data_IF_405062814626
#
_entry.id   IF_405062814626
#
_cell.length_a   1.000
_cell.length_b   1.000
_cell.length_c   1.000
_cell.angle_alpha   90.00
_cell.angle_beta   90.00
_cell.angle_gamma   90.00
#
_symmetry.space_group_name_H-M   'P 1'
#
loop_
_entity.id
_entity.type
_entity.pdbx_description
1 polymer ?
#
# COMPACT_ATOMS: atom_id res chain seq x y z
N UNK A 1 -24.84 62.21 0.96
CA UNK A 1 -25.61 63.43 2.04
C UNK A 1 -24.40 63.61 2.67
N UNK A 2 -23.44 64.44 3.43
CA UNK A 2 -22.64 64.75 4.17
C UNK A 2 -23.28 65.26 5.52
N UNK A 3 -23.25 64.16 6.35
CA UNK A 3 -23.96 64.53 7.77
C UNK A 3 -22.59 64.97 8.23
N UNK A 4 -22.65 66.58 8.99
CA UNK A 4 -21.21 67.17 9.73
C UNK A 4 -22.21 67.96 10.93
N UNK A 5 -22.33 67.74 12.16
CA UNK A 5 -22.45 68.22 13.32
C UNK A 5 -21.05 68.78 14.25
N UNK A 6 -21.01 69.71 14.25
CA UNK A 6 -20.03 70.55 14.72
C UNK A 6 -20.83 70.84 16.18
N UNK A 7 -20.46 70.45 17.74
CA UNK A 7 -21.22 70.37 18.89
C UNK A 7 -20.10 72.23 19.24
N UNK A 8 -22.00 72.72 19.80
CA UNK A 8 -21.39 74.15 19.94
C UNK A 8 -22.12 73.98 21.84
N UNK A 9 -21.11 74.64 22.94
CA UNK A 9 -20.95 75.12 23.57
C UNK A 9 -22.31 74.82 24.95
N UNK A 10 -23.71 74.50 23.87
CA UNK A 10 -25.28 75.17 24.66
C UNK A 10 -26.14 74.09 24.48
N UNK A 11 -25.23 72.98 23.99
CA UNK A 11 -26.27 71.58 23.31
C UNK A 11 -25.86 70.56 24.18
N UNK A 12 -26.06 69.89 25.22
CA UNK A 12 -26.40 68.59 25.88
C UNK A 12 -26.18 66.89 24.89
N UNK A 13 -25.12 66.25 25.19
CA UNK A 13 -24.91 64.77 24.17
C UNK A 13 -25.96 64.32 24.15
N UNK A 14 -26.94 64.28 22.87
CA UNK A 14 -28.00 63.42 22.92
C UNK A 14 -28.87 63.84 21.35
N UNK A 15 -28.59 65.24 21.11
CA UNK A 15 -29.68 66.02 19.96
C UNK A 15 -29.35 66.19 18.86
N UNK A 16 -29.71 64.86 18.05
CA UNK A 16 -29.43 65.54 16.79
C UNK A 16 -30.68 66.36 15.94
N UNK A 17 -29.51 67.32 14.61
CA UNK A 17 -30.66 67.80 13.95
C UNK A 17 -30.30 67.33 12.82
N UNK A 18 -31.43 67.15 11.72
CA UNK A 18 -31.35 66.97 10.63
C UNK A 18 -31.74 67.87 9.34
N UNK A 19 -30.83 68.65 8.55
CA UNK A 19 -31.15 70.03 8.18
C UNK A 19 -30.93 69.61 6.58
N UNK A 20 -31.73 69.57 5.72
CA UNK A 20 -31.87 70.41 4.44
C UNK A 20 -31.65 71.29 4.07
N UNK A 21 -30.59 72.20 3.16
CA UNK A 21 -30.72 73.16 2.85
C UNK A 21 -31.33 74.63 3.21
N UNK A 22 -30.69 74.62 4.80
CA UNK A 22 -31.60 75.72 5.41
C UNK A 22 -32.60 75.07 6.78
N UNK A 23 -33.59 74.02 6.00
CA UNK A 23 -34.80 73.87 6.99
C UNK A 23 -34.55 72.59 7.46
N UNK A 24 -35.17 72.52 8.65
CA UNK A 24 -35.15 71.80 10.00
C UNK A 24 -36.48 70.66 9.85
N UNK A 25 -35.91 69.27 9.43
CA UNK A 25 -36.62 67.94 8.91
C UNK A 25 -37.28 67.54 10.22
N UNK A 26 -36.62 67.51 11.00
CA UNK A 26 -36.67 66.81 12.49
C UNK A 26 -36.03 67.16 13.76
N UNK A 27 -36.38 66.67 15.06
CA UNK A 27 -35.92 67.45 16.04
C UNK A 27 -36.72 66.26 16.89
N UNK A 28 -35.49 65.19 17.67
CA UNK A 28 -35.90 64.65 18.73
C UNK A 28 -35.28 64.58 20.18
N UNK A 29 -35.88 64.79 20.89
CA UNK A 29 -35.63 65.57 22.49
C UNK A 29 -36.27 64.53 23.21
N UNK A 30 -35.07 63.18 23.34
CA UNK A 30 -35.59 62.63 24.59
C UNK A 30 -34.47 61.73 24.80
N UNK A 31 -34.25 61.07 25.98
CA UNK A 31 -33.12 60.80 26.82
C UNK A 31 -33.25 59.24 26.15
N UNK A 32 -32.61 58.05 25.75
CA UNK A 32 -32.27 56.74 25.37
C UNK A 32 -32.84 56.11 24.20
N UNK A 33 -32.35 55.89 23.46
CA UNK A 33 -32.86 55.05 22.39
C UNK A 33 -32.89 53.43 22.54
N UNK A 34 -33.83 52.89 22.41
CA UNK A 34 -34.46 51.47 22.35
C UNK A 34 -35.27 50.97 20.83
N UNK A 35 -35.75 52.10 20.32
CA UNK A 35 -36.31 51.63 18.86
C UNK A 35 -36.30 53.05 18.48
N UNK A 36 -35.96 53.14 17.22
CA UNK A 36 -36.24 54.20 15.75
C UNK A 36 -37.80 53.63 15.42
N UNK A 37 -38.99 54.89 15.68
CA UNK A 37 -39.55 54.65 15.06
C UNK A 37 -39.49 55.31 13.80
N UNK A 38 -40.04 54.12 12.42
CA UNK A 38 -39.80 55.10 11.04
C UNK A 38 -40.76 55.33 10.78
N UNK A 39 -42.10 56.33 11.42
CA UNK A 39 -43.29 57.21 10.89
C UNK A 39 -42.35 58.40 10.03
N UNK A 40 -41.77 58.49 8.93
CA UNK A 40 -41.87 59.24 8.05
C UNK A 40 -42.97 59.49 7.30
N UNK A 41 -43.62 60.95 7.27
CA UNK A 41 -44.69 61.22 6.38
C UNK A 41 -44.19 61.37 5.11
N UNK A 42 -45.36 61.16 4.08
CA UNK A 42 -45.37 60.22 2.86
C UNK A 42 -44.72 61.16 1.80
N UNK A 43 -44.12 60.54 1.08
CA UNK A 43 -43.31 60.37 -0.06
C UNK A 43 -42.51 61.66 -0.29
N UNK A 44 -41.28 61.38 -0.01
CA UNK A 44 -39.68 62.11 -0.72
C UNK A 44 -39.08 60.90 -1.81
N UNK A 45 -39.56 60.76 -2.52
CA UNK A 45 -39.02 59.80 -3.92
C UNK A 45 -37.77 60.34 -4.13
N UNK A 46 -36.47 59.56 -4.26
CA UNK A 46 -35.18 59.05 -4.45
C UNK A 46 -35.46 57.88 -5.75
N UNK A 47 -34.28 58.36 -6.85
CA UNK A 47 -34.56 57.28 -7.90
C UNK A 47 -33.42 56.03 -7.17
N UNK A 48 -34.11 54.88 -7.56
CA UNK A 48 -33.05 53.76 -7.83
C UNK A 48 -32.49 53.02 -7.00
N UNK A 49 -31.83 53.50 -6.12
CA UNK A 49 -30.91 52.85 -5.21
C UNK A 49 -31.33 52.83 -3.91
N UNK A 50 -30.86 51.76 -3.32
CA UNK A 50 -30.84 51.11 -1.87
C UNK A 50 -29.88 51.86 -1.33
N UNK A 51 -30.08 52.96 -0.49
CA UNK A 51 -29.00 53.58 0.55
C UNK A 51 -28.65 52.95 1.44
N UNK A 52 -27.60 52.14 1.97
CA UNK A 52 -27.35 51.97 3.36
C UNK A 52 -26.52 53.08 4.10
N UNK A 53 -27.76 53.26 5.40
CA UNK A 53 -26.99 54.48 6.11
C UNK A 53 -25.97 53.73 6.84
N UNK A 54 -25.10 54.02 6.51
CA UNK A 54 -23.55 53.90 7.95
C UNK A 54 -23.21 55.10 8.79
N UNK A 55 -23.87 54.87 10.15
CA UNK A 55 -23.75 55.95 11.06
C UNK A 55 -21.92 55.47 11.55
N UNK A 56 -21.06 56.44 11.38
CA UNK A 56 -19.84 56.40 11.60
C UNK A 56 -19.89 57.60 12.79
N UNK A 57 -19.63 56.96 14.09
CA UNK A 57 -19.70 57.78 15.33
C UNK A 57 -18.00 58.39 15.09
N UNK A 58 -17.92 59.58 15.28
CA UNK A 58 -16.53 60.35 15.03
C UNK A 58 -15.93 60.37 16.27
N UNK A 59 -16.18 59.28 17.52
CA UNK A 59 -15.96 59.81 19.04
C UNK A 59 -16.06 58.29 19.68
N UNK A 60 -15.48 57.40 19.67
CA UNK A 60 -15.19 55.92 20.04
C UNK A 60 -15.16 55.86 21.52
N UNK A 61 -16.07 56.20 22.54
CA UNK A 61 -15.95 56.08 23.71
C UNK A 61 -17.06 54.49 24.19
N UNK A 62 -16.07 53.87 24.66
CA UNK A 62 -15.87 52.96 25.38
C UNK A 62 -17.20 51.51 25.18
N UNK A 63 -18.11 51.03 24.14
CA UNK A 63 -18.72 50.00 24.02
C UNK A 63 -19.01 49.45 22.58
N UNK A 64 -18.88 49.80 21.01
CA UNK A 64 -18.52 49.10 20.27
C UNK A 64 -17.21 49.26 19.21
N UNK A 65 -16.09 49.03 19.96
CA UNK A 65 -14.67 48.80 19.09
C UNK A 65 -14.28 47.45 18.66
N UNK A 66 -14.99 46.43 18.56
CA UNK A 66 -14.84 44.92 19.01
C UNK A 66 -14.25 44.88 17.37
N UNK A 67 -12.76 44.14 17.59
CA UNK A 67 -12.38 43.27 16.70
C UNK A 67 -13.23 42.24 15.70
N UNK A 68 -13.74 42.71 14.35
CA UNK A 68 -14.27 41.29 13.78
C UNK A 68 -13.11 40.75 13.25
N UNK A 69 -12.84 39.28 13.12
CA UNK A 69 -12.33 38.63 12.70
C UNK A 69 -12.41 37.64 12.35
N UNK A 70 -12.43 37.29 11.10
CA UNK A 70 -12.64 36.22 9.98
C UNK A 70 -11.31 35.26 9.67
N UNK A 71 -11.45 34.32 9.76
CA UNK A 71 -10.29 33.35 9.53
C UNK A 71 -10.16 32.21 8.34
N UNK A 72 -9.55 32.32 7.84
CA UNK A 72 -9.39 31.00 6.60
C UNK A 72 -8.16 30.22 6.79
N UNK A 73 -7.68 29.05 6.52
CA UNK A 73 -6.70 28.16 6.26
C UNK A 73 -6.53 27.38 4.95
N UNK A 74 -5.08 27.07 4.14
CA UNK A 74 -4.64 26.71 3.18
C UNK A 74 -4.16 25.29 3.85
N UNK A 75 -5.31 23.88 3.73
CA UNK A 75 -4.51 22.54 4.17
C UNK A 75 -3.04 22.41 4.48
N UNK A 76 -1.98 21.50 4.94
CA UNK A 76 -0.82 21.54 4.68
C UNK A 76 -0.92 20.70 3.56
N UNK A 77 -0.14 20.18 2.85
CA UNK A 77 -0.43 19.23 1.87
C UNK A 77 -0.24 17.72 2.75
N UNK A 78 0.44 17.59 3.39
CA UNK A 78 0.47 16.58 4.10
C UNK A 78 0.89 16.49 5.54
N UNK A 79 0.36 15.08 6.90
CA UNK A 79 0.46 15.26 8.14
C UNK A 79 1.88 15.65 8.51
N UNK A 80 2.88 15.54 7.69
CA UNK A 80 4.22 15.46 8.33
C UNK A 80 4.52 17.07 7.40
N UNK A 81 4.05 17.95 6.28
CA UNK A 81 4.33 18.92 5.25
C UNK A 81 3.92 20.24 6.26
N UNK A 82 5.31 21.56 6.21
CA UNK A 82 5.20 22.94 6.63
C UNK A 82 4.77 23.64 5.58
N UNK A 83 3.83 23.83 4.85
CA UNK A 83 3.33 23.93 3.65
C UNK A 83 1.97 24.69 3.96
N UNK A 84 0.98 24.17 5.06
CA UNK A 84 0.04 24.93 5.47
C UNK A 84 -0.10 26.35 5.85
N UNK A 85 -1.32 27.24 5.37
CA UNK A 85 -1.24 28.24 5.70
C UNK A 85 -2.67 29.07 6.66
N UNK A 86 -2.04 30.16 7.73
CA UNK A 86 -3.70 29.89 8.34
C UNK A 86 -3.58 31.84 8.19
N UNK A 87 -4.60 32.38 7.99
CA UNK A 87 -4.76 33.87 7.82
C UNK A 87 -5.89 34.15 8.74
N UNK A 88 -5.61 36.06 9.10
CA UNK A 88 -6.79 36.42 9.37
C UNK A 88 -6.89 37.51 8.86
N UNK A 89 -8.85 37.79 8.58
CA UNK A 89 -8.51 39.51 7.85
C UNK A 89 -9.60 40.08 9.32
N UNK A 90 -9.23 41.36 9.53
CA UNK A 90 -9.60 42.07 10.69
C UNK A 90 -10.50 43.52 10.03
N UNK A 91 -11.44 43.75 11.10
CA UNK A 91 -12.12 44.86 10.68
C UNK A 91 -12.48 45.49 11.70
N UNK A 92 -12.97 46.58 12.18
CA UNK A 92 -12.65 46.71 13.08
C UNK A 92 -11.51 47.97 14.33
N UNK A 93 -11.44 47.75 15.08
CA UNK A 93 -10.25 48.51 15.76
C UNK A 93 -9.96 49.72 15.61
N UNK A 94 -9.56 50.22 16.50
CA UNK A 94 -8.49 51.51 16.35
C UNK A 94 -7.22 51.59 15.28
N UNK A 95 -6.91 52.57 14.63
CA UNK A 95 -5.23 52.40 14.06
C UNK A 95 -4.99 51.08 13.58
N UNK A 96 -3.46 50.98 13.76
CA UNK A 96 -2.89 50.39 13.23
C UNK A 96 -2.68 48.81 13.87
N UNK A 97 -3.23 47.91 13.26
CA UNK A 97 -3.15 46.23 13.90
C UNK A 97 -1.98 45.75 13.71
N UNK A 98 -1.89 45.08 15.02
CA UNK A 98 -0.53 43.76 15.10
C UNK A 98 -1.05 42.65 15.30
N UNK A 99 -0.10 41.47 14.78
CA UNK A 99 0.01 40.23 14.90
C UNK A 99 1.02 39.37 15.96
N UNK A 100 0.18 38.68 16.25
CA UNK A 100 1.68 37.92 16.84
C UNK A 100 0.91 35.87 17.08
N UNK A 101 1.58 35.28 16.52
CA UNK A 101 1.39 33.77 16.08
C UNK A 101 1.46 33.13 17.34
N UNK A 102 1.54 32.47 17.55
CA UNK A 102 1.99 31.16 18.31
C UNK A 102 3.09 30.62 18.37
N UNK A 103 3.79 30.14 19.26
CA UNK A 103 5.15 29.45 18.79
C UNK A 103 5.20 28.17 18.08
N UNK A 104 3.91 27.58 17.92
CA UNK A 104 4.12 26.48 17.16
C UNK A 104 4.19 27.22 15.70
N UNK A 105 3.40 28.24 15.29
CA UNK A 105 3.69 28.69 14.05
C UNK A 105 4.64 30.10 14.18
N UNK A 106 5.80 29.33 14.45
CA UNK A 106 6.92 30.41 14.94
C UNK A 106 7.02 31.69 15.72
N UNK A 107 5.82 32.24 16.50
CA UNK A 107 5.96 33.24 16.57
C UNK A 107 5.78 34.76 15.24
N UNK A 108 5.12 34.22 14.05
CA UNK A 108 4.93 35.01 12.88
C UNK A 108 4.23 36.44 13.13
N UNK A 109 4.22 37.32 12.64
CA UNK A 109 3.46 38.77 12.77
C UNK A 109 2.92 39.23 11.83
N UNK A 110 2.78 38.51 10.95
CA UNK A 110 1.73 38.81 9.71
C UNK A 110 0.45 38.27 9.71
N UNK A 111 -0.50 39.00 8.77
CA UNK A 111 -1.49 38.63 8.64
C UNK A 111 -1.82 37.70 8.29
N UNK A 112 -0.91 36.53 7.71
CA UNK A 112 -1.00 35.08 7.41
C UNK A 112 0.35 34.64 8.01
N UNK A 113 -0.21 33.60 8.57
CA UNK A 113 1.41 32.67 8.98
C UNK A 113 1.25 31.82 7.88
N UNK A 114 2.44 30.92 7.47
CA UNK A 114 2.53 30.28 6.29
C UNK A 114 3.72 29.66 7.07
N UNK A 115 4.26 27.86 6.23
CA UNK A 115 4.57 27.10 6.36
C UNK A 115 4.35 26.35 7.90
N UNK A 116 3.13 26.05 8.33
CA UNK A 116 2.73 25.17 9.08
C UNK A 116 2.16 24.12 8.83
N UNK A 117 2.22 23.24 9.76
CA UNK A 117 2.01 21.94 9.74
C UNK A 117 0.24 21.45 10.18
N UNK A 118 -0.35 20.62 9.51
CA UNK A 118 -1.77 20.66 10.68
C UNK A 118 -1.55 20.68 11.67
N UNK A 119 -2.57 21.47 12.53
CA UNK A 119 -2.75 21.74 13.76
C UNK A 119 -3.57 23.04 13.53
N UNK A 120 -3.89 23.38 15.10
CA UNK A 120 -4.11 24.67 15.43
C UNK A 120 -3.66 25.64 16.10
N UNK A 121 -3.52 26.82 15.43
CA UNK A 121 -2.83 27.86 15.44
C UNK A 121 -3.61 29.27 16.23
N UNK A 122 -2.87 29.35 17.78
CA UNK A 122 -3.56 30.71 17.93
C UNK A 122 -2.78 32.09 17.86
N UNK A 123 -3.50 33.40 17.50
CA UNK A 123 -2.97 34.30 16.93
C UNK A 123 -3.82 35.66 17.63
N UNK A 124 -3.13 36.41 18.53
CA UNK A 124 -3.23 37.35 18.94
C UNK A 124 -3.34 38.54 18.29
N UNK A 125 -4.04 39.57 18.36
CA UNK A 125 -4.40 40.61 17.57
C UNK A 125 -4.76 41.58 18.14
N UNK A 126 -4.05 42.83 18.11
CA UNK A 126 -3.98 44.01 19.02
C UNK A 126 -3.96 45.12 17.91
N UNK A 127 -4.53 45.86 18.51
CA UNK A 127 -5.36 47.41 17.34
C UNK A 127 -4.19 48.51 18.58
N UNK A 128 -3.96 49.59 17.93
CA UNK A 128 -2.90 50.81 18.40
C UNK A 128 -3.58 51.10 19.75
N UNK A 129 -5.05 51.22 20.39
CA UNK A 129 -5.02 52.04 21.48
C UNK A 129 -5.15 50.45 22.86
N UNK A 130 -4.54 49.64 22.10
CA UNK A 130 -4.09 48.42 23.04
C UNK A 130 -5.08 47.10 22.94
N UNK A 131 -6.37 47.39 22.51
CA UNK A 131 -7.34 46.30 22.63
C UNK A 131 -6.70 45.19 21.33
N UNK A 132 -6.80 44.07 22.46
CA UNK A 132 -6.44 43.02 22.26
C UNK A 132 -7.55 42.11 22.24
N UNK A 133 -7.57 40.93 21.36
CA UNK A 133 -8.56 39.40 20.65
C UNK A 133 -7.57 38.51 20.50
N UNK A 134 -7.94 37.29 20.97
CA UNK A 134 -6.89 36.24 20.40
C UNK A 134 -8.30 35.32 19.73
N UNK A 135 -7.80 34.48 18.53
CA UNK A 135 -8.78 33.90 17.71
C UNK A 135 -7.38 32.25 17.62
N UNK A 136 -8.28 31.44 17.47
CA UNK A 136 -7.75 30.19 16.72
C UNK A 136 -8.30 29.95 15.23
N UNK A 137 -7.21 29.25 14.56
CA UNK A 137 -7.29 28.99 12.93
C UNK A 137 -6.70 27.59 12.94
N UNK A 138 -7.52 26.51 12.76
CA UNK A 138 -7.39 25.00 12.49
C UNK A 138 -6.74 24.93 10.82
N UNK A 139 -5.24 24.89 10.79
CA UNK A 139 -5.09 24.20 9.53
C UNK A 139 -5.00 22.89 9.76
N UNK A 140 -6.11 21.95 8.31
CA UNK A 140 -5.79 20.82 8.24
C UNK A 140 -4.98 20.01 7.59
N UNK A 141 -4.99 18.72 6.97
CA UNK A 141 -3.71 18.02 6.39
C UNK A 141 -4.59 17.71 4.84
N UNK A 142 -3.97 17.84 3.79
CA UNK A 142 -4.58 17.37 2.25
C UNK A 142 -4.33 15.79 2.35
N UNK A 143 -3.17 15.21 2.46
CA UNK A 143 -3.26 13.54 3.01
C UNK A 143 -2.60 13.55 4.08
N UNK A 144 -3.37 12.82 5.09
CA UNK A 144 -2.70 11.84 5.91
C UNK A 144 -1.37 11.19 5.65
N UNK A 145 -1.62 10.02 5.35
CA UNK A 145 -0.49 9.18 4.82
C UNK A 145 -1.37 8.58 3.22
N UNK A 146 -0.13 7.93 2.35
CA UNK A 146 -0.63 7.33 1.53
C UNK A 146 -0.78 5.72 1.86
N UNK A 147 -2.21 5.41 1.85
CA UNK A 147 -2.74 4.18 2.54
C UNK A 147 -2.32 3.15 1.16
N UNK A 148 -1.79 2.15 1.62
CA UNK A 148 -1.69 0.99 0.99
C UNK A 148 -2.40 -0.08 0.84
N UNK A 149 -2.83 -0.69 -0.43
CA UNK A 149 -3.10 -2.36 -0.48
C UNK A 149 -2.14 -2.67 -1.52
N UNK A 150 -1.13 -4.12 -0.94
CA UNK A 150 -0.24 -4.49 -1.50
C UNK A 150 -1.19 -6.39 -1.55
N UNK A 151 -0.98 -6.71 -3.14
CA UNK A 151 -1.60 -7.74 -3.26
C UNK A 151 -0.66 -8.58 -3.54
N UNK A 152 -0.35 -10.24 -3.15
CA UNK A 152 0.09 -11.09 -3.72
C UNK A 152 -1.22 -11.45 -5.26
N UNK A 153 -0.46 -11.73 -6.36
CA UNK A 153 -0.70 -12.22 -7.37
C UNK A 153 -0.65 -13.47 -7.57
N UNK A 154 0.85 -13.57 -7.35
CA UNK A 154 1.15 -15.33 -7.44
C UNK A 154 2.78 -15.98 -6.77
N UNK A 155 2.31 -16.82 -6.20
CA UNK A 155 3.80 -17.38 -5.94
C UNK A 155 4.76 -17.59 -6.55
N UNK A 156 6.30 -17.37 -6.84
CA UNK A 156 6.95 -18.18 -7.91
C UNK A 156 7.12 -19.64 -7.70
N UNK A 157 7.15 -20.12 -9.08
CA UNK A 157 7.19 -21.73 -9.55
C UNK A 157 8.52 -21.76 -10.31
N UNK A 158 8.98 -22.70 -10.59
CA UNK A 158 9.76 -23.26 -11.10
C UNK A 158 10.17 -22.63 -12.43
N UNK A 159 8.66 -22.36 -13.30
CA UNK A 159 9.08 -21.96 -14.57
C UNK A 159 8.57 -20.24 -14.81
N UNK A 160 7.61 -19.96 -13.29
CA UNK A 160 7.61 -18.51 -13.78
C UNK A 160 7.82 -17.83 -12.25
N UNK A 161 8.56 -16.85 -12.43
CA UNK A 161 8.90 -15.85 -11.29
C UNK A 161 7.58 -15.45 -10.39
N UNK A 162 7.41 -15.45 -9.19
CA UNK A 162 6.02 -14.74 -8.46
C UNK A 162 5.75 -13.22 -8.73
N UNK A 163 4.56 -12.91 -8.57
CA UNK A 163 4.12 -11.47 -8.93
C UNK A 163 3.37 -10.78 -8.04
N UNK A 164 3.34 -9.52 -7.57
CA UNK A 164 2.49 -8.56 -6.54
C UNK A 164 2.19 -7.22 -7.07
N UNK A 165 1.06 -6.65 -7.09
CA UNK A 165 0.65 -5.22 -7.56
C UNK A 165 0.29 -4.59 -6.08
N UNK A 166 0.35 -3.33 -5.77
CA UNK A 166 0.08 -2.66 -4.98
C UNK A 166 -1.13 -1.55 -5.76
N UNK A 167 -1.55 -1.22 -4.68
CA UNK A 167 -2.50 0.22 -4.91
C UNK A 167 -3.12 0.86 -3.81
N UNK A 168 -3.12 2.30 -4.10
CA UNK A 168 -2.97 3.03 -3.46
C UNK A 168 -4.63 3.15 -3.11
N UNK A 169 -5.49 3.30 -1.91
CA UNK A 169 -6.60 2.94 -1.51
C UNK A 169 -7.18 4.31 -1.51
N UNK A 170 -6.55 5.53 -1.08
CA UNK A 170 -7.14 6.71 -0.59
C UNK A 170 -6.46 7.89 -1.64
N UNK A 171 -6.73 7.80 -2.74
CA UNK A 171 -5.76 8.53 -4.03
C UNK A 171 -6.39 9.92 -3.90
N UNK A 172 -5.71 10.88 -4.66
CA UNK A 172 -5.72 12.58 -4.50
C UNK A 172 -5.84 12.88 -5.54
N UNK A 173 -6.71 13.51 -5.97
CA UNK A 173 -7.25 13.63 -7.50
C UNK A 173 -5.69 14.30 -8.56
N UNK A 174 -4.90 15.14 -7.80
CA UNK A 174 -4.47 16.04 -8.29
C UNK A 174 -2.39 14.84 -7.94
N UNK A 175 -2.61 14.23 -7.41
CA UNK A 175 -1.32 13.28 -6.99
C UNK A 175 -0.98 12.14 -8.54
N UNK A 176 0.17 12.35 -8.66
CA UNK A 176 0.93 10.96 -9.13
C UNK A 176 1.61 10.12 -8.05
N UNK A 177 1.74 8.80 -8.27
CA UNK A 177 2.69 8.22 -7.25
C UNK A 177 3.64 7.24 -8.04
N UNK A 178 4.56 7.52 -7.47
CA UNK A 178 5.89 6.57 -7.37
C UNK A 178 6.53 5.53 -6.68
N UNK A 179 6.78 4.45 -7.21
CA UNK A 179 6.64 3.16 -6.52
C UNK A 179 8.51 2.94 -6.18
N UNK A 180 8.60 2.30 -5.27
CA UNK A 180 10.41 2.28 -4.51
C UNK A 180 10.02 0.43 -4.03
N UNK A 181 10.13 -0.37 -4.77
CA UNK A 181 9.80 -1.89 -4.36
C UNK A 181 12.06 -1.61 -3.91
N UNK A 182 12.09 -2.84 -2.85
CA UNK A 182 13.19 -3.01 -2.04
C UNK A 182 14.17 -4.37 -3.38
N UNK A 183 13.73 -4.98 -3.79
CA UNK A 183 14.27 -5.19 -5.28
C UNK A 183 14.56 -4.15 -6.35
N UNK A 184 14.42 -3.16 -5.93
CA UNK A 184 14.66 -1.44 -6.87
C UNK A 184 13.94 -1.38 -8.35
N UNK A 185 12.51 -2.48 -8.40
CA UNK A 185 11.51 -2.05 -9.54
C UNK A 185 10.54 -0.60 -8.72
N UNK A 186 10.07 0.14 -10.16
CA UNK A 186 9.33 1.00 -9.61
C UNK A 186 8.11 1.27 -10.27
N UNK A 187 7.58 0.01 -10.66
CA UNK A 187 6.04 -0.16 -11.14
C UNK A 187 5.39 -0.42 -10.18
N UNK A 188 4.05 -0.32 -10.20
CA UNK A 188 3.05 -0.90 -9.36
C UNK A 188 2.75 -2.27 -9.37
N UNK A 189 2.87 -2.90 -10.24
CA UNK A 189 2.98 -3.99 -10.93
C UNK A 189 4.30 -4.52 -11.07
N UNK A 190 5.05 -5.91 -10.26
CA UNK A 190 6.43 -6.36 -10.19
C UNK A 190 5.98 -7.90 -10.50
N UNK A 191 6.99 -8.48 -11.61
CA UNK A 191 6.52 -9.95 -11.97
C UNK A 191 8.10 -10.35 -11.60
N UNK A 192 8.26 -11.52 -12.08
CA UNK A 192 9.47 -12.21 -11.84
C UNK A 192 10.44 -12.03 -10.28
N UNK A 193 9.37 -12.05 -9.35
CA UNK A 193 10.05 -12.09 -7.98
C UNK A 193 10.24 -13.63 -7.58
N UNK A 194 11.59 -13.88 -7.11
CA UNK A 194 11.82 -15.03 -6.04
C UNK A 194 11.01 -15.03 -4.75
N UNK A 195 11.13 -16.34 -4.29
CA UNK A 195 10.70 -16.57 -2.87
C UNK A 195 11.15 -15.27 -1.90
N UNK A 196 10.39 -14.28 -1.53
CA UNK A 196 10.91 -14.11 -0.42
C UNK A 196 9.51 -12.74 0.22
N UNK A 197 10.16 -11.72 1.01
CA UNK A 197 9.57 -10.39 1.46
C UNK A 197 9.94 -9.40 0.95
N UNK A 198 9.10 -8.59 -0.01
CA UNK A 198 9.16 -7.60 -0.58
C UNK A 198 8.49 -6.48 -0.06
N UNK A 199 9.13 -5.07 0.40
CA UNK A 199 8.85 -4.14 0.83
C UNK A 199 8.76 -2.77 -0.32
N UNK A 200 7.81 -2.38 -0.45
CA UNK A 200 7.79 -1.08 -1.48
C UNK A 200 7.19 0.36 -0.86
N UNK A 201 7.63 0.82 -1.22
CA UNK A 201 7.31 3.09 -0.71
C UNK A 201 7.03 3.11 -1.54
N UNK A 202 5.85 3.60 -1.63
CA UNK A 202 5.25 4.73 -2.02
C UNK A 202 4.67 6.25 -2.21
N UNK A 203 5.31 7.06 -2.87
CA UNK A 203 5.64 8.37 -2.77
C UNK A 203 5.00 9.39 -3.41
N UNK A 204 4.34 10.08 -3.11
CA UNK A 204 3.20 11.27 -3.93
C UNK A 204 3.90 12.23 -4.47
N UNK A 205 3.48 12.87 -5.76
CA UNK A 205 4.00 14.04 -6.28
C UNK A 205 3.41 15.41 -5.28
N UNK A 206 2.43 14.89 -4.41
CA UNK A 206 1.76 15.94 -3.83
C UNK A 206 2.14 15.81 -2.56
N UNK A 207 2.91 17.11 -2.39
CA UNK A 207 2.98 17.27 -0.54
C UNK A 207 4.01 15.45 -0.39
N UNK A 208 5.26 15.88 0.97
CA UNK A 208 6.15 14.53 0.85
C UNK A 208 5.79 13.74 1.41
N UNK A 209 4.34 13.37 1.02
CA UNK A 209 3.59 12.30 1.80
C UNK A 209 4.27 10.81 1.03
N UNK A 210 4.34 9.68 2.01
CA UNK A 210 4.61 8.13 1.63
C UNK A 210 3.83 7.43 2.30
N UNK A 211 3.69 6.26 1.48
CA UNK A 211 3.64 5.20 2.45
C UNK A 211 3.94 3.76 2.41
N UNK A 212 4.43 3.12 3.45
CA UNK A 212 5.14 1.39 2.95
C UNK A 212 4.35 0.49 3.49
N UNK A 213 3.82 -0.39 2.77
CA UNK A 213 3.81 -2.07 3.04
C UNK A 213 4.56 -2.72 2.49
N UNK A 214 4.27 -4.38 2.84
CA UNK A 214 5.16 -5.51 2.05
C UNK A 214 4.31 -6.69 1.79
N UNK A 215 4.46 -7.49 1.14
CA UNK A 215 4.16 -8.39 0.66
C UNK A 215 5.41 -9.86 0.55
N UNK A 216 4.64 -10.94 0.86
CA UNK A 216 5.14 -12.26 0.89
C UNK A 216 5.09 -13.50 -0.14
N UNK A 217 6.01 -13.08 -1.04
CA UNK A 217 5.98 -13.85 -2.18
C UNK A 217 6.85 -15.36 -1.89
N UNK A 218 5.90 -16.48 -1.59
CA UNK A 218 5.70 -17.79 -1.54
C UNK A 218 6.54 -18.76 -2.20
N UNK A 219 7.23 -19.95 -1.97
CA UNK A 219 7.78 -20.64 -3.46
C UNK A 219 7.22 -22.58 -2.24
N UNK A 220 6.01 -22.10 -1.95
CA UNK A 220 5.59 -23.81 -1.52
C UNK A 220 4.96 -23.95 -2.95
N UNK A 221 6.07 -25.29 -3.77
CA UNK A 221 5.12 -25.69 -5.41
C UNK A 221 6.71 -25.74 -5.75
N UNK A 222 7.51 -24.78 -5.67
CA UNK A 222 8.89 -25.09 -6.49
C UNK A 222 9.24 -26.03 -6.36
N UNK A 223 8.96 -27.51 -6.16
CA UNK A 223 9.23 -28.71 -6.37
C UNK A 223 8.98 -29.65 -7.86
N UNK A 224 9.99 -29.38 -8.48
CA UNK A 224 10.07 -30.13 -9.79
C UNK A 224 9.21 -31.18 -9.76
N UNK A 225 8.17 -31.85 -10.20
CA UNK A 225 7.83 -33.26 -9.92
C UNK A 225 8.23 -33.77 -11.22
N UNK A 226 8.62 -35.48 -11.11
CA UNK A 226 8.54 -36.62 -12.23
C UNK A 226 8.36 -38.00 -11.46
N UNK A 227 8.43 -38.53 -12.23
CA UNK A 227 7.97 -40.26 -12.19
C UNK A 227 9.30 -40.93 -12.81
N UNK A 228 9.57 -42.17 -12.43
CA UNK A 228 10.13 -42.91 -12.98
C UNK A 228 9.26 -44.02 -13.36
N UNK A 229 9.40 -44.62 -14.27
CA UNK A 229 8.76 -45.53 -15.30
C UNK A 229 10.30 -46.58 -15.42
N UNK A 230 10.29 -47.94 -14.95
CA UNK A 230 10.94 -48.93 -14.97
C UNK A 230 11.17 -49.81 -15.76
N UNK A 231 12.31 -50.93 -15.78
CA UNK A 231 12.12 -52.36 -16.67
C UNK A 231 13.15 -52.97 -15.89
N UNK A 232 12.97 -54.85 -14.88
CA UNK A 232 13.69 -55.13 -13.81
C UNK A 232 14.38 -56.13 -15.28
N UNK A 233 15.06 -56.66 -14.51
CA UNK A 233 16.08 -57.76 -15.60
C UNK A 233 15.68 -59.03 -15.18
N UNK A 234 15.53 -59.61 -16.65
CA UNK A 234 15.06 -60.67 -16.42
C UNK A 234 15.81 -62.01 -15.79
N UNK A 235 16.93 -62.03 -15.72
CA UNK A 235 18.25 -63.19 -15.43
C UNK A 235 18.75 -62.45 -14.05
N UNK A 236 19.30 -63.96 -13.28
CA UNK A 236 20.45 -63.30 -11.82
C UNK A 236 21.49 -63.21 -12.37
N UNK A 237 22.24 -62.08 -12.19
CA UNK A 237 23.05 -61.35 -12.61
C UNK A 237 23.65 -61.15 -14.50
N UNK A 238 22.47 -61.12 -14.70
CA UNK A 238 21.79 -60.13 -15.93
C UNK A 238 21.62 -58.72 -16.15
N UNK A 239 22.23 -57.94 -17.75
CA UNK A 239 22.01 -57.04 -17.93
C UNK A 239 20.99 -56.67 -18.63
N UNK A 240 19.87 -55.92 -18.45
CA UNK A 240 18.75 -55.76 -19.24
C UNK A 240 17.37 -54.72 -18.81
N UNK A 241 18.21 -54.74 -17.05
CA UNK A 241 17.11 -53.56 -16.87
C UNK A 241 16.86 -52.51 -17.48
N UNK A 242 15.80 -51.19 -17.73
CA UNK A 242 15.84 -50.12 -17.66
C UNK A 242 14.96 -49.02 -16.88
N UNK A 243 15.22 -47.65 -17.11
CA UNK A 243 14.63 -46.70 -15.88
C UNK A 243 14.23 -45.34 -17.30
N UNK A 244 13.00 -44.65 -17.00
CA UNK A 244 13.05 -43.16 -17.82
C UNK A 244 11.83 -42.54 -17.24
N UNK A 245 12.57 -41.10 -17.20
CA UNK A 245 12.39 -40.23 -16.32
C UNK A 245 11.07 -39.66 -17.05
N UNK A 246 9.65 -39.38 -16.27
CA UNK A 246 8.88 -38.89 -16.87
C UNK A 246 8.49 -37.09 -16.03
N UNK A 247 9.13 -36.20 -16.48
CA UNK A 247 8.81 -35.00 -15.53
C UNK A 247 7.29 -34.36 -15.99
N UNK A 248 6.23 -33.63 -14.71
CA UNK A 248 5.09 -32.84 -14.85
C UNK A 248 5.12 -32.18 -15.44
N UNK A 249 4.39 -31.66 -16.76
CA UNK A 249 4.62 -30.28 -17.47
C UNK A 249 5.47 -30.09 -18.44
N UNK A 250 6.01 -31.50 -18.56
CA UNK A 250 6.82 -31.62 -20.23
C UNK A 250 8.30 -31.77 -19.80
N UNK A 251 8.93 -32.75 -20.13
CA UNK A 251 10.11 -32.92 -20.27
C UNK A 251 11.61 -31.87 -21.39
N UNK A 252 10.75 -30.96 -22.07
CA UNK A 252 10.98 -29.71 -22.64
C UNK A 252 11.94 -28.86 -21.66
N UNK A 253 13.70 -28.81 -22.12
CA UNK A 253 14.29 -27.88 -21.08
C UNK A 253 14.70 -28.37 -19.60
N UNK A 254 14.37 -29.36 -19.31
CA UNK A 254 14.62 -30.64 -18.58
C UNK A 254 15.88 -31.23 -18.68
N UNK A 255 16.65 -31.33 -17.83
CA UNK A 255 18.53 -31.99 -18.15
C UNK A 255 18.38 -33.27 -17.20
N UNK A 256 19.16 -34.17 -17.06
CA UNK A 256 19.08 -35.23 -16.08
C UNK A 256 20.05 -35.66 -15.79
N UNK A 257 20.71 -36.45 -14.45
CA UNK A 257 21.99 -36.85 -14.04
C UNK A 257 21.75 -37.85 -13.05
N UNK A 258 21.74 -38.97 -14.15
CA UNK A 258 21.90 -40.38 -13.34
C UNK A 258 23.23 -40.84 -12.49
N UNK A 259 22.91 -41.69 -11.20
CA UNK A 259 24.00 -41.73 -10.60
C UNK A 259 25.29 -42.89 -11.29
N UNK A 260 24.88 -43.24 -12.52
CA UNK A 260 26.27 -44.02 -13.47
C UNK A 260 26.47 -42.85 -13.99
N UNK A 261 26.38 -41.43 -13.98
CA UNK A 261 27.10 -40.45 -14.77
C UNK A 261 26.06 -40.15 -16.21
N UNK A 262 25.06 -40.97 -16.76
CA UNK A 262 24.61 -41.15 -18.04
C UNK A 262 23.22 -40.00 -18.03
N UNK A 263 23.53 -39.10 -18.67
CA UNK A 263 22.72 -37.60 -18.77
C UNK A 263 21.33 -37.68 -19.60
N UNK A 264 21.03 -39.01 -20.42
CA UNK A 264 19.94 -39.39 -21.06
C UNK A 264 18.45 -39.16 -20.11
N UNK A 265 17.54 -39.02 -20.74
CA UNK A 265 16.14 -39.35 -20.25
C UNK A 265 16.28 -40.63 -19.22
N UNK A 266 16.24 -41.56 -20.96
CA UNK A 266 15.94 -42.82 -20.43
C UNK A 266 17.50 -43.66 -20.30
N UNK A 267 17.77 -44.26 -19.25
CA UNK A 267 18.59 -45.66 -18.82
C UNK A 267 18.05 -46.80 -19.68
N UNK A 268 18.99 -47.74 -19.97
CA UNK A 268 18.69 -49.17 -19.97
C UNK A 268 20.17 -50.16 -20.17
N UNK A 269 19.87 -51.51 -20.24
CA UNK A 269 21.40 -51.95 -19.93
C UNK A 269 21.66 -52.47 -18.73
N UNK A 270 20.60 -51.84 -17.86
CA UNK A 270 21.40 -52.16 -16.30
C UNK A 270 21.56 -53.54 -16.11
N UNK A 271 22.52 -53.45 -14.61
CA UNK A 271 22.26 -54.54 -13.71
C UNK A 271 21.33 -53.83 -12.76
N UNK A 272 20.58 -55.09 -11.75
CA UNK A 272 19.95 -54.93 -10.81
C UNK A 272 20.69 -54.33 -9.51
N UNK A 273 20.30 -53.03 -9.14
CA UNK A 273 20.60 -52.52 -8.36
C UNK A 273 19.89 -50.75 -7.71
N UNK A 274 20.09 -50.23 -6.97
CA UNK A 274 19.70 -48.72 -6.81
C UNK A 274 19.98 -47.38 -8.00
N UNK A 275 19.57 -46.76 -8.89
CA UNK A 275 20.13 -45.54 -9.54
C UNK A 275 18.96 -44.42 -8.96
N UNK A 276 20.03 -43.48 -8.53
CA UNK A 276 19.35 -42.25 -8.46
C UNK A 276 19.36 -41.27 -9.44
N UNK A 277 18.22 -40.21 -9.94
CA UNK A 277 19.11 -39.46 -11.00
C UNK A 277 18.45 -37.66 -10.31
N UNK A 278 19.23 -36.96 -10.77
CA UNK A 278 18.78 -35.27 -10.33
C UNK A 278 18.17 -34.73 -11.38
N UNK A 279 17.33 -34.09 -11.44
CA UNK A 279 16.89 -34.11 -12.73
C UNK A 279 16.18 -32.16 -12.43
N UNK A 280 16.68 -31.28 -13.63
CA UNK A 280 16.48 -29.99 -13.28
C UNK A 280 16.28 -29.53 -14.41
N UNK A 281 15.46 -28.64 -14.41
CA UNK A 281 14.33 -27.69 -15.10
C UNK A 281 14.25 -26.30 -14.78
N UNK A 282 14.18 -25.29 -15.26
CA UNK A 282 14.26 -24.00 -15.01
C UNK A 282 14.78 -23.33 -13.57
N UNK A 283 15.44 -23.63 -13.60
CA UNK A 283 16.49 -23.75 -12.15
C UNK A 283 15.96 -24.48 -11.04
N UNK A 284 14.93 -24.92 -10.95
CA UNK A 284 14.78 -26.19 -10.21
C UNK A 284 15.30 -27.21 -10.24
N UNK A 285 15.90 -28.29 -9.04
CA UNK A 285 16.10 -29.55 -9.15
C UNK A 285 15.39 -30.51 -8.15
N UNK A 286 15.20 -31.75 -8.61
CA UNK A 286 14.70 -32.56 -7.92
C UNK A 286 15.60 -34.12 -7.82
N UNK A 287 15.54 -34.78 -6.80
CA UNK A 287 16.14 -36.08 -7.02
C UNK A 287 14.85 -37.38 -6.75
N UNK A 288 15.19 -38.52 -8.10
CA UNK A 288 14.50 -39.41 -8.09
C UNK A 288 15.09 -40.99 -7.66
N UNK A 289 14.68 -41.79 -7.22
CA UNK A 289 15.13 -43.01 -6.69
C UNK A 289 14.37 -43.99 -7.42
N UNK A 290 14.94 -45.05 -7.93
CA UNK A 290 14.24 -46.36 -8.28
C UNK A 290 15.16 -47.62 -8.13
N UNK A 291 14.98 -48.40 -8.09
CA UNK A 291 15.55 -49.87 -7.86
C UNK A 291 14.99 -50.31 -8.79
N UNK A 292 16.37 -51.36 -9.69
CA UNK A 292 16.06 -52.29 -10.93
C UNK A 292 16.01 -53.73 -9.92
N UNK A 293 15.49 -54.49 -10.19
CA UNK A 293 15.23 -56.19 -9.31
C UNK A 293 15.48 -56.83 -10.58
N UNK A 294 15.99 -58.03 -10.21
CA UNK A 294 16.69 -59.09 -10.64
C UNK A 294 16.05 -60.54 -9.89
N UNK A 295 15.34 -61.61 -10.58
CA UNK A 295 15.29 -63.01 -9.85
C UNK A 295 16.33 -63.47 -8.76
N UNK A 296 16.08 -64.50 -8.25
CA UNK A 296 16.68 -65.13 -7.51
C UNK A 296 17.47 -66.31 -8.10
N UNK A 297 18.64 -66.52 -7.44
CA UNK A 297 19.61 -67.56 -8.51
C UNK A 297 19.01 -68.64 -8.67
N UNK A 298 19.10 -69.41 -10.01
CA UNK A 298 18.51 -70.72 -9.98
C UNK A 298 19.35 -71.87 -9.14
N UNK A 299 18.98 -72.98 -8.36
CA UNK A 299 19.94 -73.64 -7.82
C UNK A 299 18.99 -74.93 -8.58
N UNK A 300 19.79 -75.96 -8.40
CA UNK A 300 19.28 -77.50 -8.52
C UNK A 300 20.07 -78.52 -7.67
N UNK A 301 19.17 -79.50 -6.73
CA UNK A 301 19.21 -79.78 -5.75
C UNK A 301 19.33 -81.67 -6.73
N UNK A 302 20.11 -82.14 -6.85
CA UNK A 302 20.14 -83.50 -7.00
C UNK A 302 20.26 -84.62 -5.76
N UNK A 303 18.97 -85.81 -5.60
CA UNK A 303 18.51 -86.94 -4.80
C UNK A 303 18.65 -87.67 -6.10
N UNK A 304 19.90 -88.72 -5.39
CA UNK A 304 19.45 -90.15 -6.41
C UNK A 304 19.33 -91.67 -5.47
N UNK A 305 18.94 -92.17 -5.74
CA UNK A 305 18.92 -93.81 -5.23
C UNK A 305 20.01 -95.07 -6.02
N UNK A 306 20.84 -95.17 -5.57
CA UNK A 306 22.09 -96.23 -6.38
C UNK A 306 21.13 -97.31 -6.92
N UNK A 307 21.94 -97.93 -8.24
CA UNK A 307 21.47 -98.88 -8.66
C UNK A 307 21.75 -100.48 -7.42
N UNK A 308 21.39 -100.99 -7.07
CA UNK A 308 22.30 -102.31 -6.55
C UNK A 308 21.58 -103.28 -7.28
N UNK A 309 22.61 -104.36 -7.37
CA UNK A 309 22.71 -105.40 -8.04
C UNK A 309 21.59 -106.26 -8.05
N UNK A 310 20.73 -106.30 -6.65
CA UNK A 310 19.90 -107.09 -6.43
C UNK A 310 18.68 -106.93 -6.74
N UNK A 311 17.96 -105.25 -7.12
CA UNK A 311 16.53 -104.80 -6.90
C UNK A 311 16.40 -104.36 -8.19
N UNK A 312 17.13 -104.17 -9.34
CA UNK A 312 17.16 -103.66 -10.96
C UNK A 312 16.67 -102.26 -10.32
N UNK A 313 17.53 -101.43 -10.52
CA UNK A 313 17.50 -99.62 -11.55
C UNK A 313 17.29 -99.04 -10.25
N UNK A 314 18.08 -98.17 -10.65
CA UNK A 314 18.33 -96.71 -9.76
C UNK A 314 17.49 -95.39 -10.22
N UNK A 315 17.70 -94.15 -9.20
CA UNK A 315 16.44 -93.22 -9.62
C UNK A 315 17.34 -92.12 -9.16
N UNK A 316 16.88 -91.13 -10.13
CA UNK A 316 17.88 -89.16 -9.83
C UNK A 316 16.36 -88.89 -9.74
N UNK A 317 15.82 -87.45 -9.13
CA UNK A 317 15.48 -86.60 -8.94
C UNK A 317 16.33 -85.31 -8.92
N UNK A 318 15.65 -84.30 -9.69
CA UNK A 318 16.10 -82.75 -9.45
C UNK A 318 15.17 -82.27 -8.51
N UNK A 319 15.05 -81.34 -8.00
CA UNK A 319 14.53 -80.35 -7.52
C UNK A 319 15.18 -78.44 -7.68
N UNK A 320 14.72 -77.93 -8.39
CA UNK A 320 14.98 -76.44 -8.70
C UNK A 320 14.32 -75.85 -8.32
N UNK A 321 14.68 -74.42 -8.23
CA UNK A 321 14.30 -73.49 -7.05
C UNK A 321 14.82 -72.28 -7.45
N UNK A 322 14.10 -70.88 -7.35
CA UNK A 322 14.50 -69.85 -7.93
C UNK A 322 14.30 -69.30 -9.37
N UNK A 323 14.90 -68.28 -9.50
CA UNK A 323 14.31 -67.60 -11.01
C UNK A 323 12.90 -67.12 -11.26
N UNK A 324 12.41 -67.19 -12.25
CA UNK A 324 11.45 -66.74 -12.91
C UNK A 324 10.17 -67.23 -13.48
N UNK A 325 10.21 -68.20 -13.86
CA UNK A 325 9.80 -69.17 -15.08
C UNK A 325 10.03 -70.58 -14.65
N UNK A 326 9.48 -71.52 -15.51
CA UNK A 326 8.98 -72.75 -15.57
C UNK A 326 10.53 -73.73 -15.93
N UNK A 327 10.41 -74.82 -15.32
CA UNK A 327 11.81 -75.28 -15.93
C UNK A 327 12.11 -76.52 -16.84
N UNK A 328 12.98 -76.46 -17.44
CA UNK A 328 12.87 -77.63 -18.47
C UNK A 328 14.12 -78.81 -18.28
N UNK A 329 14.00 -79.95 -18.02
CA UNK A 329 14.95 -81.00 -17.76
C UNK A 329 15.59 -81.75 -18.51
N UNK A 330 16.60 -81.67 -19.27
CA UNK A 330 17.24 -82.71 -20.29
C UNK A 330 18.18 -83.39 -19.36
N UNK A 331 17.82 -84.70 -19.79
CA UNK A 331 18.75 -85.71 -19.02
C UNK A 331 19.54 -86.47 -19.68
N UNK A 332 20.47 -86.39 -19.68
CA UNK A 332 21.83 -87.77 -20.63
C UNK A 332 22.46 -88.30 -19.78
N UNK A 333 22.91 -89.57 -20.35
CA UNK A 333 23.80 -90.31 -20.42
C UNK A 333 25.25 -90.05 -20.65
#
# INVERSE_FOLDING_TARGET
MIISGTPTANNPPGDYVIRMGGTVFAKDTRDRPTTISTDFPDEVNFPGDIYILELRDASCTSNNCALMINTSAKAATCFSADNGEASVQVTGGQGRVTYRWDAAARNQTTPTATGLKQGTYKVTITDQEGCSEVTEVSVGAGLGSVDLRVTKNSDSSCETGGSATVQVTNPSSNATYTYKWSNNANTATVNNLAPGTYGVTVSSSVGACFGTNSVTIGGQGNTLEANITKQDVKCNGGTGGAAEVNVVGGNTGATFLWSNSITNRQISGLTAGTYTVTITKSGCSVVKTTEILQPTAITATITKTDADCSAGLGTATVTAQGGNGGYAYRWFK
#
